data_IF_250080941694
#
_entry.id   IF_250080941694
#
_cell.length_a   1.000
_cell.length_b   1.000
_cell.length_c   1.000
_cell.angle_alpha   90.00
_cell.angle_beta   90.00
_cell.angle_gamma   90.00
#
_symmetry.space_group_name_H-M   'P 1'
#
loop_
_entity.id
_entity.type
_entity.pdbx_description
1 polymer ?
#
# COMPACT_ATOMS: atom_id res chain seq x y z
N UNK A 1 -0.94 -7.48 10.00
CA UNK A 1 -2.27 -6.94 10.47
C UNK A 1 -1.59 -5.75 11.27
N UNK A 2 -2.86 -4.95 11.67
CA UNK A 2 -2.87 -3.88 12.32
C UNK A 2 -3.89 -2.61 11.57
N UNK A 3 -3.81 -1.59 12.09
CA UNK A 3 -5.03 -0.29 11.87
C UNK A 3 -4.87 0.11 10.59
N UNK A 4 -3.39 -0.08 9.98
CA UNK A 4 -3.59 0.50 8.41
C UNK A 4 -4.09 -0.85 7.43
N UNK A 5 -3.89 -2.26 8.26
CA UNK A 5 -4.27 -3.30 7.58
C UNK A 5 -4.85 -4.60 8.54
N UNK A 6 -6.25 -3.80 8.79
CA UNK A 6 -7.23 -4.55 9.14
C UNK A 6 -7.70 -6.05 8.42
N UNK A 7 -8.11 -6.41 7.76
CA UNK A 7 -8.38 -7.66 6.81
C UNK A 7 -6.74 -8.35 6.55
N UNK A 8 -5.85 -7.53 6.75
CA UNK A 8 -4.17 -8.02 6.41
C UNK A 8 -3.21 -7.72 5.83
N UNK A 9 -2.05 -7.95 5.20
CA UNK A 9 -1.23 -7.79 4.41
C UNK A 9 -0.12 -8.67 4.11
N UNK A 10 0.54 -8.80 3.51
CA UNK A 10 1.91 -9.81 3.45
C UNK A 10 3.27 -9.03 3.36
N UNK A 11 4.50 -9.99 3.89
CA UNK A 11 5.69 -9.21 3.54
C UNK A 11 6.44 -10.67 3.35
N UNK A 12 7.51 -10.67 2.62
CA UNK A 12 8.28 -11.98 1.92
C UNK A 12 9.79 -11.99 2.83
N UNK A 13 9.89 -12.49 3.88
CA UNK A 13 10.62 -12.38 4.80
C UNK A 13 12.18 -12.86 4.50
N UNK A 14 12.16 -13.95 3.81
CA UNK A 14 13.03 -14.12 3.26
C UNK A 14 13.88 -13.73 2.24
N UNK A 15 13.30 -12.34 1.42
CA UNK A 15 14.29 -11.46 0.87
C UNK A 15 13.96 -9.72 1.49
N UNK A 16 14.07 -9.52 2.43
CA UNK A 16 13.80 -8.41 3.35
C UNK A 16 14.79 -8.59 4.18
N UNK A 17 15.36 -6.94 4.56
CA UNK A 17 16.17 -6.67 5.37
C UNK A 17 15.97 -7.14 6.50
N UNK A 18 16.57 -8.11 7.84
CA UNK A 18 15.97 -8.11 9.01
C UNK A 18 16.31 -7.15 10.10
N UNK A 19 16.97 -6.02 9.57
CA UNK A 19 16.96 -5.08 10.37
C UNK A 19 16.35 -3.89 10.23
N UNK A 20 15.30 -4.02 9.36
CA UNK A 20 13.75 -3.09 8.53
C UNK A 20 12.94 -4.37 9.58
N UNK A 21 13.35 -5.29 10.06
CA UNK A 21 12.01 -5.97 10.66
C UNK A 21 10.90 -4.94 11.96
N UNK A 22 11.40 -4.50 13.04
CA UNK A 22 11.41 -3.89 13.60
C UNK A 22 11.93 -2.67 13.46
N UNK A 23 10.54 -1.26 12.73
CA UNK A 23 11.32 -0.62 12.05
C UNK A 23 9.76 0.80 12.41
N UNK A 24 10.08 1.62 13.20
CA UNK A 24 8.96 3.31 13.09
C UNK A 24 9.79 4.18 12.24
N UNK A 25 9.15 4.92 11.23
CA UNK A 25 9.54 5.85 10.22
C UNK A 25 8.21 6.80 10.03
N UNK A 26 8.60 7.67 9.46
CA UNK A 26 7.94 8.85 9.12
C UNK A 26 6.84 8.67 7.91
N UNK A 27 5.80 8.21 7.15
CA UNK A 27 5.23 7.96 6.15
C UNK A 27 5.78 9.33 4.85
N UNK A 28 6.23 8.93 3.81
CA UNK A 28 6.38 9.59 2.10
C UNK A 28 5.06 9.26 1.57
N UNK A 29 4.00 9.47 1.24
CA UNK A 29 3.02 8.59 0.81
C UNK A 29 3.03 9.32 -0.67
N UNK A 30 2.66 8.20 -1.73
CA UNK A 30 2.18 8.60 -3.12
C UNK A 30 0.69 7.83 -2.96
N UNK A 31 0.01 9.31 -3.61
CA UNK A 31 -1.79 9.23 -3.66
C UNK A 31 -2.02 8.34 -4.74
N UNK A 32 -1.26 7.96 -5.73
CA UNK A 32 -1.31 6.91 -7.05
C UNK A 32 -0.28 6.57 -7.77
N UNK A 33 -0.06 6.03 -9.05
CA UNK A 33 1.17 5.75 -9.66
C UNK A 33 1.57 6.97 -10.28
N UNK A 34 0.63 7.51 -11.12
CA UNK A 34 1.22 9.06 -11.45
C UNK A 34 1.99 9.60 -10.75
N UNK A 35 1.90 9.67 -9.41
CA UNK A 35 2.20 10.58 -8.49
C UNK A 35 3.37 10.12 -7.86
N UNK A 36 3.93 8.68 -7.62
CA UNK A 36 4.79 8.15 -7.40
C UNK A 36 5.56 8.38 -8.80
N UNK A 37 5.45 8.16 -10.29
CA UNK A 37 5.97 8.25 -11.20
C UNK A 37 6.82 9.98 -11.29
N UNK A 38 6.06 10.84 -10.94
CA UNK A 38 6.17 12.31 -11.12
C UNK A 38 7.28 12.46 -9.72
N UNK A 39 7.14 11.73 -9.00
CA UNK A 39 7.78 12.73 -7.66
C UNK A 39 8.92 11.99 -7.01
N UNK A 40 8.86 10.29 -7.05
CA UNK A 40 9.86 9.51 -6.37
C UNK A 40 11.36 10.09 -6.86
N UNK A 41 11.75 10.70 -7.74
CA UNK A 41 13.46 10.99 -7.66
C UNK A 41 13.18 12.60 -8.31
N UNK A 42 12.09 13.18 -7.77
CA UNK A 42 12.50 14.90 -7.55
C UNK A 42 13.06 15.15 -6.43
N UNK A 43 14.38 15.73 -7.12
CA UNK A 43 15.48 16.20 -6.05
C UNK A 43 14.94 17.04 -4.77
N UNK A 44 13.71 17.76 -4.72
CA UNK A 44 12.81 18.28 -3.77
C UNK A 44 12.14 17.37 -2.48
N UNK A 45 11.84 16.06 -2.97
CA UNK A 45 11.13 15.58 -2.50
C UNK A 45 11.62 15.20 -0.89
N UNK A 46 11.22 15.65 -0.06
CA UNK A 46 11.78 15.53 1.65
C UNK A 46 11.56 14.06 1.74
N UNK A 47 12.78 13.32 1.89
CA UNK A 47 12.44 11.71 2.06
C UNK A 47 13.89 11.73 2.74
N UNK A 48 13.87 10.82 3.89
CA UNK A 48 15.08 10.19 4.38
C UNK A 48 15.07 8.43 4.26
N UNK A 49 16.34 8.23 4.41
CA UNK A 49 16.30 6.22 4.80
C UNK A 49 15.50 5.87 5.65
N UNK A 50 15.05 6.37 6.62
CA UNK A 50 14.25 5.69 7.81
C UNK A 50 12.78 5.99 7.57
N UNK A 51 12.09 6.76 6.26
CA UNK A 51 10.92 7.25 6.22
C UNK A 51 10.58 5.99 5.78
N UNK A 52 9.22 5.73 5.81
CA UNK A 52 8.89 4.28 4.99
C UNK A 52 7.50 5.12 3.75
N UNK A 53 8.15 4.67 2.96
CA UNK A 53 7.50 4.98 1.33
C UNK A 53 5.84 4.14 1.29
N UNK A 54 4.81 4.86 1.41
CA UNK A 54 3.28 4.58 0.75
C UNK A 54 2.98 4.81 -0.47
N UNK A 55 2.47 3.85 -1.06
CA UNK A 55 1.94 4.28 -2.38
C UNK A 55 0.40 3.58 -1.85
N UNK A 56 -0.80 4.35 -2.70
CA UNK A 56 -2.35 4.35 -2.37
C UNK A 56 -2.81 4.17 -3.49
N UNK A 57 -3.98 3.23 -3.84
CA UNK A 57 -4.78 3.50 -4.74
C UNK A 57 -4.39 2.61 -6.01
N UNK A 58 -3.26 1.47 -5.71
CA UNK A 58 -2.45 0.79 -6.36
C UNK A 58 -3.35 -1.26 -6.03
N UNK A 59 -3.87 -1.08 -5.50
CA UNK A 59 -5.07 -2.21 -5.78
C UNK A 59 -6.22 -2.66 -6.75
N UNK A 60 -6.74 -3.86 -6.28
CA UNK A 60 -7.79 -4.35 -7.47
C UNK A 60 -8.10 -3.08 -8.26
N UNK A 61 -9.48 -2.42 -7.00
CA UNK A 61 -10.32 -1.44 -7.38
C UNK A 61 -9.09 -0.28 -8.11
N UNK A 62 -8.30 -0.14 -7.30
CA UNK A 62 -7.74 1.02 -7.68
C UNK A 62 -6.40 1.37 -9.30
N UNK A 63 -5.68 0.35 -9.55
CA UNK A 63 -5.33 -0.20 -10.65
C UNK A 63 -5.13 -1.31 -10.80
N UNK A 64 -6.33 -2.36 -10.99
CA UNK A 64 -5.72 -3.90 -10.99
C UNK A 64 -4.99 -4.31 -10.65
N UNK A 65 -4.72 -3.73 -9.45
CA UNK A 65 -3.00 -4.41 -9.01
C UNK A 65 -1.85 -4.70 -9.66
N UNK A 66 -1.53 -4.08 -9.93
CA UNK A 66 -0.38 -3.85 -10.31
C UNK A 66 1.01 -4.24 -9.65
N UNK A 67 2.19 -4.81 -10.41
CA UNK A 67 3.37 -5.08 -9.62
C UNK A 67 3.86 -3.61 -9.18
N UNK A 68 3.34 -2.95 -8.55
CA UNK A 68 4.12 -1.53 -8.31
C UNK A 68 4.53 -1.47 -6.78
N UNK A 69 3.79 -2.72 -6.35
CA UNK A 69 4.03 -2.42 -4.75
C UNK A 69 6.10 -2.42 -4.61
N UNK A 70 6.69 -3.08 -5.31
CA UNK A 70 8.29 -2.55 -5.00
C UNK A 70 8.44 -1.16 -5.72
N UNK A 71 8.48 0.08 -5.00
CA UNK A 71 8.42 1.30 -5.15
C UNK A 71 9.89 1.14 -5.48
N UNK A 72 10.60 2.06 -5.97
CA UNK A 72 12.08 2.15 -6.25
C UNK A 72 12.06 3.16 -5.05
N UNK A 73 13.76 2.78 -4.94
CA UNK A 73 14.16 3.46 -3.84
C UNK A 73 14.76 4.71 -4.54
N UNK A 74 14.39 5.97 -3.95
CA UNK A 74 14.26 7.16 -4.36
C UNK A 74 16.15 7.16 -4.79
N UNK A 75 16.22 8.41 -6.06
CA UNK A 75 17.14 7.89 -6.79
C UNK A 75 18.54 8.32 -5.83
N UNK A 76 18.36 9.56 -5.18
CA UNK A 76 19.16 10.25 -4.22
C UNK A 76 20.24 9.78 -3.25
N UNK A 77 18.85 8.60 -2.45
CA UNK A 77 19.01 7.71 -1.33
C UNK A 77 19.50 6.60 -1.74
N UNK A 78 19.51 6.02 -3.17
CA UNK A 78 20.25 5.21 -3.78
C UNK A 78 21.98 5.56 -4.13
N UNK A 79 22.14 6.77 -4.82
CA UNK A 79 23.27 7.30 -4.62
C UNK A 79 23.75 7.20 -3.77
N UNK A 80 23.13 7.57 -1.88
CA UNK A 80 24.09 7.51 -1.09
C UNK A 80 24.72 6.22 -0.50
N UNK A 81 24.17 5.02 -1.21
CA UNK A 81 24.08 4.06 -0.86
C UNK A 81 23.06 2.67 0.07
N UNK A 82 21.58 3.34 -0.02
CA UNK A 82 20.84 2.84 0.56
C UNK A 82 20.28 1.63 -0.50
N UNK A 83 19.87 0.39 0.22
CA UNK A 83 20.10 -0.60 -0.54
C UNK A 83 18.62 -1.35 -0.59
N UNK A 84 17.94 -0.58 1.06
CA UNK A 84 17.03 -0.93 1.40
C UNK A 84 15.78 0.07 2.11
N UNK A 85 14.37 -0.12 2.12
CA UNK A 85 14.00 0.81 2.82
C UNK A 85 12.46 0.18 2.98
N UNK A 86 11.43 0.30 4.20
CA UNK A 86 10.45 0.28 4.51
C UNK A 86 9.40 0.63 3.78
N UNK A 87 8.42 0.16 2.82
CA UNK A 87 7.84 0.49 1.41
C UNK A 87 6.53 -0.60 1.86
N UNK A 88 5.02 0.14 1.28
CA UNK A 88 4.14 -0.78 1.53
C UNK A 88 2.65 0.20 1.04
N UNK A 89 1.91 -0.74 0.14
CA UNK A 89 1.43 -0.62 -0.99
C UNK A 89 -0.03 -1.72 -0.67
N UNK A 90 -1.18 -1.27 -1.18
CA UNK A 90 -2.31 -1.83 -1.79
C UNK A 90 -2.19 -3.19 -2.73
N UNK A 91 -0.84 -3.08 -3.15
CA UNK A 91 -0.16 -3.43 -4.82
C UNK A 91 0.40 -4.55 -4.68
N UNK A 92 0.42 -5.57 -5.77
CA UNK A 92 1.99 -6.64 -5.36
C UNK A 92 3.54 -6.45 -5.94
N UNK A 93 4.05 -7.02 -5.94
CA UNK A 93 5.29 -7.27 -6.66
C UNK A 93 5.57 -8.47 -7.11
N UNK A 94 7.04 -8.64 -8.17
CA UNK A 94 6.78 -9.90 -8.96
C UNK A 94 7.87 -10.46 -7.83
N UNK A 95 7.78 -11.63 -8.38
CA UNK A 95 8.13 -12.58 -7.05
C UNK A 95 9.82 -12.91 -7.07
N UNK A 96 10.64 -12.39 -8.20
CA UNK A 96 11.81 -12.02 -8.25
C UNK A 96 12.41 -11.16 -7.83
N UNK A 97 11.30 -9.85 -7.12
CA UNK A 97 11.68 -8.62 -6.29
C UNK A 97 12.51 -8.93 -4.91
N UNK A 98 13.17 -7.86 -4.39
CA UNK A 98 13.65 -7.93 -3.02
C UNK A 98 12.99 -6.86 -1.82
N UNK A 99 13.62 -6.90 -0.91
CA UNK A 99 13.94 -5.75 0.19
C UNK A 99 12.10 -6.10 0.94
N UNK A 100 12.22 -5.24 1.81
CA UNK A 100 11.36 -4.88 3.24
C UNK A 100 9.94 -4.34 2.34
N UNK A 101 9.53 -4.72 1.89
CA UNK A 101 8.24 -4.71 1.41
C UNK A 101 6.66 -4.88 1.76
N UNK A 102 5.98 -4.43 2.35
CA UNK A 102 4.76 -4.89 2.39
C UNK A 102 3.72 -4.67 1.22
N UNK A 103 3.03 -5.79 1.17
CA UNK A 103 1.63 -5.36 -0.04
C UNK A 103 0.30 -6.27 0.10
N UNK A 104 -0.38 -6.25 -0.21
CA UNK A 104 -1.64 -6.96 -0.39
C UNK A 104 -2.27 -6.43 0.96
N UNK A 105 -2.20 -4.68 0.93
CA UNK A 105 -2.81 -4.58 2.04
C UNK A 105 -3.93 -3.81 2.06
N UNK A 106 -4.72 -4.56 2.78
CA UNK A 106 -6.37 -4.77 2.89
C UNK A 106 -7.25 -4.32 3.91
N UNK A 107 -8.45 -3.62 4.03
CA UNK A 107 -8.88 -3.21 2.44
C UNK A 107 -8.09 -2.19 1.81
N UNK A 108 -7.97 -2.06 0.46
CA UNK A 108 -7.14 -1.62 -0.31
C UNK A 108 -7.98 0.27 -0.29
N UNK A 109 -6.77 1.17 -0.74
CA UNK A 109 -7.30 2.62 -0.51
C UNK A 109 -8.27 2.79 -1.33
N UNK A 110 -8.55 2.44 -2.92
CA UNK A 110 -9.77 2.94 -3.42
C UNK A 110 -11.22 2.72 -3.01
N UNK A 111 -11.36 1.84 -1.90
CA UNK A 111 -12.37 1.41 -1.18
C UNK A 111 -12.49 2.21 0.10
N UNK A 112 -11.94 2.48 0.76
CA UNK A 112 -12.13 3.69 1.48
C UNK A 112 -11.01 2.99 2.83
N UNK A 113 -10.34 1.41 2.67
CA UNK A 113 -9.58 1.29 3.58
C UNK A 113 -8.51 2.53 4.44
N UNK A 114 -8.24 1.76 5.64
CA UNK A 114 -7.05 2.41 6.09
C UNK A 114 -6.12 3.23 5.65
N UNK A 115 -5.21 2.40 5.24
CA UNK A 115 -4.02 2.97 4.24
C UNK A 115 -4.46 4.22 3.48
N UNK A 116 -5.24 4.33 2.69
CA UNK A 116 -6.36 5.68 2.39
C UNK A 116 -6.10 7.36 2.82
N UNK A 117 -6.13 6.84 4.44
CA UNK A 117 -6.01 8.05 5.41
C UNK A 117 -4.79 8.29 5.58
N UNK A 118 -3.81 7.60 5.51
CA UNK A 118 -2.26 7.99 5.92
C UNK A 118 -2.03 9.15 5.16
N UNK A 119 -1.31 9.98 6.01
CA UNK A 119 -0.76 11.37 5.52
C UNK A 119 0.81 11.51 5.06
N UNK A 120 1.50 11.95 4.19
CA UNK A 120 2.82 12.34 4.51
C UNK A 120 2.91 12.76 5.76
N UNK A 121 3.95 12.48 7.18
CA UNK A 121 4.19 12.74 8.20
C UNK A 121 3.63 12.42 9.23
N UNK A 122 2.65 11.19 8.86
CA UNK A 122 2.53 10.12 9.77
C UNK A 122 3.40 8.98 10.46
N UNK A 123 3.46 8.66 11.44
CA UNK A 123 4.37 7.45 11.78
C UNK A 123 4.07 6.49 11.28
N UNK A 124 4.64 5.37 10.77
CA UNK A 124 4.06 3.90 10.75
C UNK A 124 5.65 3.29 11.61
N UNK A 125 4.32 1.82 12.04
CA UNK A 125 5.30 0.88 13.10
C UNK A 125 5.46 0.05 12.12
N UNK A 126 6.41 -0.86 12.25
CA UNK A 126 6.16 -2.09 11.30
C UNK A 126 6.78 -3.33 12.94
N UNK A 127 6.16 -4.59 12.60
CA UNK A 127 6.91 -4.77 13.60
C UNK A 127 6.27 -6.84 13.05
N UNK A 128 7.74 -7.59 12.58
CA UNK A 128 7.21 -8.96 12.45
C UNK A 128 7.10 -9.49 13.06
N UNK A 129 7.86 -9.33 14.81
CA UNK A 129 7.58 -10.72 15.36
C UNK A 129 6.20 -10.14 16.03
N UNK A 130 5.39 -9.23 15.77
CA UNK A 130 3.95 -9.30 16.56
C UNK A 130 3.13 -9.09 15.51
N UNK A 131 3.77 -9.19 13.97
CA UNK A 131 3.13 -9.56 13.06
C UNK A 131 2.05 -8.03 12.41
N UNK A 132 2.29 -7.22 12.58
CA UNK A 132 1.57 -6.25 13.06
C UNK A 132 2.36 -4.92 11.87
N UNK A 133 1.61 -3.96 11.21
CA UNK A 133 1.76 -2.82 10.61
C UNK A 133 0.85 -1.49 11.45
N UNK A 134 0.97 -0.46 12.18
CA UNK A 134 0.36 0.07 12.25
C UNK A 134 0.65 1.54 12.19
N UNK A 135 -0.11 2.44 11.54
CA UNK A 135 -0.12 3.78 12.04
C UNK A 135 -0.17 4.31 13.36
N UNK A 136 0.44 5.40 13.32
CA UNK A 136 0.61 5.94 15.49
C UNK A 136 -0.15 7.36 15.10
N UNK A 137 -1.33 7.09 14.58
CA UNK A 137 -2.33 8.28 14.64
C UNK A 137 -3.74 7.81 15.40
N UNK A 138 -4.15 8.55 16.02
CA UNK A 138 -5.38 8.32 16.87
C UNK A 138 -6.97 7.57 15.74
N UNK A 139 -7.04 6.53 16.11
CA UNK A 139 -8.48 6.21 15.48
C UNK A 139 -9.74 7.23 15.49
N UNK A 140 -9.77 8.24 16.23
CA UNK A 140 -10.61 9.25 15.93
C UNK A 140 -10.09 10.24 14.77
N UNK A 141 -8.93 10.58 14.77
CA UNK A 141 -8.09 11.20 13.49
C UNK A 141 -8.42 10.47 11.83
N UNK A 142 -7.73 9.21 11.97
CA UNK A 142 -7.92 8.24 11.27
C UNK A 142 -9.44 7.87 9.98
N UNK A 143 -10.76 8.13 11.47
CA UNK A 143 -12.08 8.15 11.01
C UNK A 143 -12.39 9.45 10.34
N UNK A 144 -11.67 10.31 11.13
CA UNK A 144 -12.05 11.58 10.52
C UNK A 144 -11.83 12.09 9.03
N UNK A 145 -10.19 11.94 9.04
CA UNK A 145 -9.91 11.71 7.55
C UNK A 145 -10.91 10.70 6.43
N UNK A 146 -10.60 9.71 7.30
CA UNK A 146 -12.10 9.25 5.92
C UNK A 146 -13.21 9.44 5.61
N UNK A 147 -13.66 10.09 6.27
CA UNK A 147 -15.22 11.19 5.93
C UNK A 147 -14.97 12.38 5.01
N UNK A 148 -13.49 12.88 4.56
CA UNK A 148 -12.90 13.68 4.43
C UNK A 148 -12.51 12.92 2.80
N UNK A 149 -12.50 11.38 2.20
CA UNK A 149 -12.42 11.26 1.31
C UNK A 149 -13.00 11.19 0.13
N UNK A 150 -12.60 11.85 -1.23
CA UNK A 150 -13.50 12.25 -1.92
C UNK A 150 -14.41 10.62 -2.31
N UNK A 151 -15.34 10.48 -3.48
CA UNK A 151 -16.17 9.57 -3.56
C UNK A 151 -15.39 8.34 -4.66
N UNK A 152 -15.30 7.65 -4.62
CA UNK A 152 -14.82 6.79 -5.51
C UNK A 152 -14.70 7.30 -6.75
N UNK A 153 -14.02 6.41 -7.47
CA UNK A 153 -14.38 6.98 -9.14
C UNK A 153 -15.39 6.28 -9.71
N UNK A 154 -16.16 6.85 -10.70
CA UNK A 154 -17.19 5.76 -11.17
C UNK A 154 -16.71 4.49 -11.83
N UNK A 155 -17.57 3.46 -12.11
CA UNK A 155 -16.98 2.46 -12.46
C UNK A 155 -17.45 2.98 -14.17
N UNK A 156 -16.68 2.22 -15.21
CA UNK A 156 -17.00 2.62 -16.21
C UNK A 156 -18.32 2.12 -17.16
N UNK A 157 -18.63 2.66 -18.33
CA UNK A 157 -20.15 2.78 -18.43
C UNK A 157 -20.34 1.20 -19.09
N UNK A 158 -19.40 0.81 -19.62
CA UNK A 158 -19.28 -0.69 -20.39
C UNK A 158 -17.89 -0.95 -20.53
N UNK A 159 -18.14 -2.98 -20.30
CA UNK A 159 -17.44 -3.53 -20.96
C UNK A 159 -16.43 -4.44 -19.91
N UNK A 160 -15.59 -4.96 -20.18
CA UNK A 160 -14.36 -6.25 -19.28
C UNK A 160 -14.07 -5.08 -17.89
N UNK A 161 -13.89 -3.82 -17.79
CA UNK A 161 -13.58 -3.00 -17.16
C UNK A 161 -14.53 -2.23 -15.98
N UNK A 162 -15.93 -2.54 -17.04
CA UNK A 162 -16.98 -1.98 -15.58
C UNK A 162 -17.12 -3.46 -15.11
N UNK A 163 -17.25 -4.86 -15.79
CA UNK A 163 -17.43 -5.57 -15.24
C UNK A 163 -16.14 -6.40 -13.82
N UNK A 164 -15.34 -5.87 -13.81
CA UNK A 164 -14.01 -5.82 -12.84
C UNK A 164 -14.37 -5.21 -12.25
N UNK A 165 -14.64 -3.41 -12.18
CA UNK A 165 -14.71 -2.70 -11.18
C UNK A 165 -16.06 -2.59 -10.17
N UNK A 166 -16.91 -3.70 -10.50
CA UNK A 166 -18.28 -3.91 -10.18
C UNK A 166 -18.20 -5.30 -9.49
N UNK A 167 -17.23 -5.98 -9.96
CA UNK A 167 -17.14 -7.71 -9.36
C UNK A 167 -16.23 -8.31 -8.51
N UNK A 168 -15.04 -7.26 -8.54
CA UNK A 168 -13.80 -7.86 -8.12
C UNK A 168 -13.28 -7.53 -6.69
N UNK A 169 -13.03 -8.76 -6.14
CA UNK A 169 -12.91 -8.79 -4.47
C UNK A 169 -11.20 -8.54 -4.41
N UNK A 170 -11.49 -8.20 -2.76
CA UNK A 170 -9.97 -7.50 -2.41
C UNK A 170 -8.74 -8.84 -2.29
N UNK A 171 -7.54 -7.96 -1.88
CA UNK A 171 -6.50 -9.24 -2.33
C UNK A 171 -6.58 -10.46 -1.02
N UNK A 172 -7.32 -9.82 -0.09
CA UNK A 172 -7.75 -11.31 0.90
C UNK A 172 -8.74 -12.19 0.18
N UNK A 173 -9.21 -12.23 -1.03
CA UNK A 173 -9.93 -13.27 -1.30
C UNK A 173 -9.61 -13.61 -2.51
N UNK A 174 -8.40 -13.41 -3.03
CA UNK A 174 -7.46 -13.67 -4.08
C UNK A 174 -7.93 -12.68 -4.98
N UNK A 175 -8.68 -11.49 -4.95
CA UNK A 175 -8.63 -10.91 -6.51
C UNK A 175 -9.78 -11.37 -7.81
N UNK A 176 -10.55 -12.57 -6.30
CA UNK A 176 -11.39 -13.40 -7.63
C UNK A 176 -12.74 -12.19 -7.72
N UNK A 177 -13.69 -12.79 -8.96
CA UNK A 177 -14.83 -12.29 -9.28
C UNK A 177 -15.90 -12.91 -8.20
N UNK A 178 -17.02 -12.01 -7.86
CA UNK A 178 -18.06 -12.34 -6.86
C UNK A 178 -18.64 -13.50 -6.85
N UNK A 179 -18.93 -13.35 -8.08
CA UNK A 179 -19.76 -14.06 -9.07
C UNK A 179 -19.34 -15.51 -9.73
N UNK A 180 -17.93 -15.61 -9.19
CA UNK A 180 -17.55 -17.10 -9.67
C UNK A 180 -17.38 -17.53 -8.50
N UNK A 181 -17.13 -17.02 -7.38
CA UNK A 181 -17.31 -17.94 -5.97
C UNK A 181 -18.19 -18.90 -6.16
N UNK A 182 -17.76 -20.22 -5.35
CA UNK A 182 -19.05 -21.12 -5.28
C UNK A 182 -19.99 -20.85 -4.42
N UNK A 183 -21.18 -21.07 -4.27
CA UNK A 183 -22.05 -20.80 -3.03
C UNK A 183 -21.26 -21.48 -2.28
N UNK A 184 -22.17 -20.73 -0.68
CA UNK A 184 -21.95 -21.31 0.46
C UNK A 184 -22.52 -22.33 0.28
N UNK A 185 -21.72 -23.82 0.90
CA UNK A 185 -22.48 -24.91 0.91
C UNK A 185 -22.89 -24.62 2.54
#
# INVERSE_FOLDING_TARGET
>A
FGNIAPNGSILKCAAADERLFEHEGRAVVFTDLNDLATRIDDPLLDVRADDVLVLQNAGPVGAGMPEAGYLPIPAKLARAGLKDMVRISDARMSGTAFGTVILHVSPESAVGGPLGVVRTGDKIRLSVKERRVDALVSDEDLARRRQQLPPPKPAPSRGYARLYAQSVLGAEFGCDFDFLRPSAR
#
